data_IF_392999830520
#
_entry.id   IF_392999830520
#
_cell.length_a   1.000
_cell.length_b   1.000
_cell.length_c   1.000
_cell.angle_alpha   90.00
_cell.angle_beta   90.00
_cell.angle_gamma   90.00
#
_symmetry.space_group_name_H-M   'P 1'
#
loop_
_entity.id
_entity.type
_entity.pdbx_description
1 polymer ?
#
# COMPACT_ATOMS: atom_id res chain seq x y z
N UNK A 1 19.01 0.48 5.71
CA UNK A 1 19.03 -1.01 5.85
C UNK A 1 20.01 -1.58 5.99
N UNK A 2 21.04 -1.02 6.28
CA UNK A 2 22.41 -1.79 6.89
C UNK A 2 22.18 -2.38 8.24
N UNK A 3 21.73 -1.89 9.16
CA UNK A 3 20.96 -1.94 10.37
C UNK A 3 20.05 -3.18 10.69
N UNK A 4 19.14 -3.88 10.04
CA UNK A 4 18.03 -4.46 10.00
C UNK A 4 16.78 -3.92 9.79
N UNK A 5 16.79 -2.74 8.64
CA UNK A 5 15.30 -2.68 8.04
C UNK A 5 15.35 -2.21 6.61
N UNK A 6 13.90 -2.27 5.47
CA UNK A 6 13.86 -1.87 4.62
C UNK A 6 13.99 -0.79 4.03
N UNK A 7 14.72 -0.36 2.78
CA UNK A 7 14.58 0.62 2.11
C UNK A 7 14.18 0.63 0.75
N UNK A 8 13.27 1.50 0.65
CA UNK A 8 12.73 1.58 -0.97
C UNK A 8 13.00 2.49 -1.66
N UNK A 9 12.92 2.49 -2.78
CA UNK A 9 13.67 3.10 -3.20
C UNK A 9 12.89 3.21 -5.11
N UNK A 10 12.13 3.94 -5.13
CA UNK A 10 10.74 4.04 -6.05
C UNK A 10 11.74 5.22 -7.46
N UNK A 11 11.91 4.72 -8.54
CA UNK A 11 11.87 6.01 -9.76
C UNK A 11 13.12 6.04 -10.23
N UNK A 12 13.62 6.30 -11.25
CA UNK A 12 14.66 5.97 -12.20
C UNK A 12 15.86 7.32 -11.39
N UNK A 13 15.63 8.30 -11.06
CA UNK A 13 16.08 9.11 -10.80
C UNK A 13 16.30 9.02 -9.05
N UNK A 14 16.09 8.06 -8.61
CA UNK A 14 16.29 7.62 -6.90
C UNK A 14 16.97 6.56 -7.43
N UNK A 15 16.82 5.37 -8.55
CA UNK A 15 17.81 4.41 -8.20
C UNK A 15 19.28 4.92 -8.61
N UNK A 16 18.93 5.91 -9.44
CA UNK A 16 20.62 6.02 -10.13
C UNK A 16 21.49 6.28 -9.23
N UNK A 17 21.06 6.73 -7.94
CA UNK A 17 22.05 7.32 -6.99
C UNK A 17 22.57 5.94 -5.95
N UNK A 18 22.06 5.13 -6.39
CA UNK A 18 21.90 3.42 -5.13
C UNK A 18 22.56 2.57 -6.19
N UNK A 19 23.00 3.20 -7.42
CA UNK A 19 23.11 1.38 -8.29
C UNK A 19 24.35 0.32 -7.89
N UNK A 20 25.25 0.99 -6.88
CA UNK A 20 26.11 0.57 -6.27
C UNK A 20 25.88 -0.60 -5.54
N UNK A 21 24.46 0.00 -4.30
CA UNK A 21 24.21 -0.69 -3.87
C UNK A 21 23.06 -1.75 -3.95
N UNK A 22 22.65 -1.46 -4.67
CA UNK A 22 21.33 -2.09 -4.99
C UNK A 22 22.03 -3.48 -6.26
N UNK A 23 23.75 -3.07 -6.97
CA UNK A 23 24.32 -3.70 -7.74
C UNK A 23 23.03 -4.05 -9.16
N UNK A 24 22.86 -2.93 -9.81
CA UNK A 24 22.21 -2.93 -11.11
C UNK A 24 22.77 -1.87 -11.92
N UNK A 25 22.70 -2.71 -13.09
CA UNK A 25 23.13 -2.35 -14.34
C UNK A 25 21.94 -2.03 -15.51
N UNK A 26 21.48 -0.55 -15.71
CA UNK A 26 20.60 -0.39 -16.48
C UNK A 26 20.50 1.16 -17.24
N UNK A 27 19.76 1.66 -17.80
CA UNK A 27 19.53 2.75 -18.25
C UNK A 27 18.42 3.35 -17.66
N UNK A 28 17.87 4.57 -18.27
CA UNK A 28 16.97 5.17 -17.65
C UNK A 28 16.24 5.50 -18.97
N UNK A 29 15.27 4.84 -19.22
CA UNK A 29 14.21 5.17 -21.30
C UNK A 29 13.03 6.21 -21.04
N UNK A 30 12.67 6.81 -21.18
CA UNK A 30 11.95 7.84 -22.02
C UNK A 30 11.14 6.53 -22.54
N UNK A 31 9.72 6.32 -22.20
CA UNK A 31 8.44 5.81 -22.93
C UNK A 31 7.24 6.50 -22.95
N UNK A 32 6.68 6.25 -24.39
CA UNK A 32 5.39 6.87 -24.54
C UNK A 32 4.07 6.34 -23.59
N UNK A 33 4.36 4.58 -23.43
CA UNK A 33 3.73 4.11 -22.39
C UNK A 33 4.58 2.65 -22.17
N UNK A 34 3.93 2.64 -21.16
CA UNK A 34 4.50 1.02 -20.59
C UNK A 34 3.46 0.57 -19.74
N UNK A 35 3.22 -0.64 -19.60
CA UNK A 35 2.32 -1.36 -18.79
C UNK A 35 2.81 -2.04 -17.84
N UNK A 36 1.83 -1.57 -16.45
CA UNK A 36 2.65 -2.65 -15.13
C UNK A 36 1.57 -3.79 -15.52
N UNK A 37 2.27 -4.48 -15.50
CA UNK A 37 1.52 -6.22 -15.17
C UNK A 37 1.41 -6.70 -13.93
N UNK A 38 0.59 -6.58 -13.14
CA UNK A 38 0.06 -7.24 -12.10
C UNK A 38 -1.05 -8.17 -11.87
N UNK A 39 -0.75 -10.16 -11.05
CA UNK A 39 -1.49 -11.53 -11.79
C UNK A 39 -2.02 -10.82 -12.78
N UNK A 40 -1.68 -10.32 -13.63
CA UNK A 40 -2.31 -10.62 -14.94
C UNK A 40 -3.55 -9.65 -15.69
N UNK A 41 -3.42 -8.76 -14.54
CA UNK A 41 -4.06 -7.52 -15.19
C UNK A 41 -2.87 -6.42 -15.11
N UNK A 42 -3.65 -5.33 -16.52
CA UNK A 42 -2.92 -3.97 -16.57
C UNK A 42 -3.36 -2.79 -16.46
N UNK A 43 -2.24 -2.01 -16.17
CA UNK A 43 -2.48 -0.59 -15.99
C UNK A 43 -1.27 0.21 -17.15
N UNK A 44 -1.70 1.24 -17.67
CA UNK A 44 -0.58 1.93 -18.58
C UNK A 44 -0.11 2.81 -17.67
N UNK A 45 1.09 3.22 -17.75
CA UNK A 45 1.64 4.87 -17.16
C UNK A 45 2.47 5.89 -17.92
N UNK A 46 2.31 6.42 -18.22
CA UNK A 46 3.25 7.43 -19.28
C UNK A 46 4.40 8.24 -18.36
N UNK A 47 5.49 7.35 -18.15
CA UNK A 47 6.56 7.95 -17.29
C UNK A 47 7.78 7.37 -17.34
N UNK A 48 8.64 7.73 -17.30
CA UNK A 48 10.43 7.11 -17.05
C UNK A 48 10.33 6.32 -16.55
N UNK A 49 11.40 5.31 -16.70
CA UNK A 49 11.55 4.11 -16.05
C UNK A 49 13.09 3.41 -16.02
N UNK A 50 13.40 2.70 -15.34
CA UNK A 50 15.09 2.51 -15.04
C UNK A 50 15.06 0.46 -16.05
N UNK A 51 15.50 0.63 -17.14
CA UNK A 51 15.50 -0.53 -17.90
C UNK A 51 16.53 -1.51 -16.84
N UNK A 52 16.61 -2.07 -15.38
CA UNK A 52 17.51 -2.99 -14.77
C UNK A 52 17.69 -4.16 -14.73
N UNK A 53 18.82 -4.85 -14.86
CA UNK A 53 19.10 -5.98 -15.06
C UNK A 53 19.92 -6.20 -13.64
N UNK A 54 19.90 -7.46 -12.40
CA UNK A 54 20.82 -7.88 -11.93
C UNK A 54 21.12 -9.29 -11.85
N UNK A 55 22.17 -9.33 -11.34
CA UNK A 55 23.30 -10.95 -11.30
C UNK A 55 22.34 -11.61 -10.18
N UNK A 56 21.61 -11.05 -9.01
CA UNK A 56 21.03 -11.50 -7.65
C UNK A 56 19.68 -10.95 -7.13
N UNK A 57 19.00 -11.14 -7.33
CA UNK A 57 17.31 -11.20 -6.84
C UNK A 57 16.87 -11.31 -7.45
N UNK A 58 15.18 -10.86 -6.71
CA UNK A 58 13.90 -11.20 -7.16
C UNK A 58 13.14 -10.37 -7.97
N UNK A 59 12.57 -10.53 -9.29
CA UNK A 59 11.87 -9.82 -9.63
C UNK A 59 10.66 -9.80 -9.22
N UNK A 60 9.66 -8.48 -9.11
CA UNK A 60 8.43 -9.37 -9.11
C UNK A 60 7.58 -7.79 -10.03
N UNK A 61 6.36 -8.58 -10.82
CA UNK A 61 5.32 -7.66 -11.85
C UNK A 61 6.52 -7.48 -13.09
N UNK A 62 5.57 -7.13 -13.89
CA UNK A 62 6.87 -7.27 -15.55
C UNK A 62 5.99 -5.63 -16.31
N UNK A 63 6.78 -5.09 -16.46
CA UNK A 63 6.52 -3.76 -17.49
C UNK A 63 6.76 -4.18 -18.79
N UNK A 64 5.67 -4.00 -19.48
CA UNK A 64 5.38 -4.32 -21.05
C UNK A 64 5.88 -3.25 -21.67
N UNK A 65 6.71 -3.38 -22.52
CA UNK A 65 6.99 -2.26 -23.37
C UNK A 65 6.02 -2.27 -24.89
N UNK A 66 5.85 -1.31 -25.45
CA UNK A 66 5.27 -1.32 -26.87
C UNK A 66 5.88 -2.02 -27.84
N UNK A 67 7.01 -2.35 -27.88
CA UNK A 67 7.95 -3.43 -28.50
C UNK A 67 7.69 -4.87 -27.82
N UNK A 68 6.72 -5.27 -26.87
CA UNK A 68 6.08 -6.32 -26.28
C UNK A 68 7.61 -7.13 -25.35
N UNK A 69 8.04 -6.34 -25.04
CA UNK A 69 9.51 -6.35 -24.21
C UNK A 69 8.66 -6.73 -22.82
N UNK A 70 9.50 -8.04 -22.03
CA UNK A 70 8.61 -7.57 -20.54
C UNK A 70 10.16 -7.65 -19.64
N UNK A 71 10.51 -6.41 -19.10
CA UNK A 71 11.24 -6.20 -18.08
C UNK A 71 10.70 -6.36 -16.32
N UNK A 72 11.96 -6.45 -15.35
CA UNK A 72 10.84 -6.65 -14.07
C UNK A 72 10.52 -5.16 -13.34
N UNK A 73 9.56 -4.82 -13.04
CA UNK A 73 9.12 -3.66 -12.08
C UNK A 73 9.66 -3.19 -11.41
N UNK A 74 10.05 -4.58 -10.47
CA UNK A 74 10.78 -4.17 -8.85
C UNK A 74 11.77 -5.75 -8.95
N UNK A 75 12.91 -5.20 -7.76
CA UNK A 75 14.06 -5.74 -7.37
C UNK A 75 13.91 -6.04 -5.96
N UNK A 76 13.96 -6.63 -5.33
CA UNK A 76 14.45 -7.00 -3.83
C UNK A 76 15.67 -7.56 -3.45
N UNK A 77 16.92 -7.00 -2.91
CA UNK A 77 17.95 -7.30 -2.43
C UNK A 77 18.38 -7.55 -0.87
N UNK A 78 19.16 -8.27 -0.47
CA UNK A 78 19.87 -7.97 1.19
C UNK A 78 20.70 -6.80 1.19
N UNK A 79 20.95 -5.99 2.09
CA UNK A 79 21.69 -4.93 2.25
C UNK A 79 22.21 -5.24 3.84
N UNK A 80 23.80 -5.53 4.23
CA UNK A 80 23.68 -5.42 5.58
C UNK A 80 22.89 -7.18 6.43
N UNK A 81 21.96 -6.22 7.68
CA UNK A 81 21.05 -6.66 7.97
C UNK A 81 19.33 -6.74 7.68
N UNK A 82 19.44 -6.19 6.36
CA UNK A 82 18.30 -5.32 6.21
C UNK A 82 18.08 -5.79 4.51
N UNK A 83 17.40 -5.11 3.74
CA UNK A 83 17.07 -5.28 2.06
C UNK A 83 16.60 -3.84 2.04
N UNK A 84 16.63 -3.78 0.60
CA UNK A 84 16.95 -3.11 -0.96
C UNK A 84 15.66 -3.33 -1.32
N UNK A 85 14.45 -2.65 -1.82
CA UNK A 85 13.73 -2.61 -2.62
C UNK A 85 13.77 -1.70 -3.52
N UNK A 86 13.79 -2.07 -4.85
CA UNK A 86 14.05 -1.19 -5.94
C UNK A 86 12.78 -1.16 -6.88
N UNK A 87 12.19 -0.30 -7.41
CA UNK A 87 10.87 -0.33 -8.22
C UNK A 87 11.14 0.52 -9.63
N UNK A 88 11.29 0.15 -10.44
CA UNK A 88 12.08 0.78 -11.78
C UNK A 88 11.13 2.15 -11.87
N UNK A 89 10.27 2.09 -12.00
CA UNK A 89 9.27 3.60 -12.37
C UNK A 89 9.08 4.62 -10.65
N UNK A 90 8.44 5.40 -10.72
CA UNK A 90 8.30 6.53 -9.73
C UNK A 90 6.48 6.00 -9.51
N UNK A 91 6.29 4.81 -8.87
CA UNK A 91 5.13 4.71 -8.43
C UNK A 91 4.01 5.67 -7.83
N UNK A 92 4.51 6.43 -6.85
CA UNK A 92 3.87 7.50 -6.49
C UNK A 92 2.91 8.60 -7.52
N UNK A 93 4.10 8.74 -8.16
CA UNK A 93 3.55 10.11 -9.64
C UNK A 93 2.61 8.98 -10.80
N UNK A 94 2.98 7.56 -11.13
CA UNK A 94 1.61 6.90 -11.62
C UNK A 94 0.42 6.93 -10.83
N UNK A 95 0.91 6.70 -9.55
CA UNK A 95 -0.53 6.48 -8.64
C UNK A 95 -1.56 7.64 -8.44
N UNK A 96 -0.23 8.59 -8.38
CA UNK A 96 -1.17 9.90 -8.41
C UNK A 96 -2.29 10.65 -9.92
N UNK A 97 -1.24 10.50 -11.16
CA UNK A 97 -2.05 11.21 -12.32
C UNK A 97 -2.94 9.92 -12.78
N UNK A 98 -2.94 8.54 -12.93
CA UNK A 98 -3.23 7.67 -13.10
C UNK A 98 -4.06 6.57 -12.62
N UNK A 99 -4.56 6.74 -11.23
CA UNK A 99 -5.27 5.74 -10.46
C UNK A 99 -6.27 4.33 -10.52
N UNK A 100 -5.37 3.37 -10.08
CA UNK A 100 -5.75 2.21 -10.78
C UNK A 100 -5.59 1.01 -10.07
N UNK A 101 -6.92 -0.23 -9.80
CA UNK A 101 -6.72 -1.45 -9.19
C UNK A 101 -5.07 -1.73 -9.21
N UNK A 102 -4.68 -2.15 -10.13
CA UNK A 102 -2.95 -2.84 -10.98
C UNK A 102 -2.05 -1.87 -10.01
N UNK A 103 -2.55 -0.35 -9.88
CA UNK A 103 -1.29 0.64 -9.31
C UNK A 103 -1.06 0.57 -8.08
N UNK A 104 -2.55 0.35 -7.26
CA UNK A 104 -2.66 -0.01 -5.73
C UNK A 104 -2.40 -1.23 -5.20
N UNK A 105 -2.72 -2.34 -5.68
CA UNK A 105 -2.13 -3.65 -5.42
C UNK A 105 -0.78 -3.55 -5.71
N UNK A 106 0.04 -2.94 -6.49
CA UNK A 106 1.35 -2.96 -6.81
C UNK A 106 2.05 -2.37 -5.41
N UNK A 107 1.70 -0.89 -5.59
CA UNK A 107 1.67 -0.29 -3.99
C UNK A 107 1.66 -1.11 -2.61
N UNK A 108 0.40 -2.09 -2.46
CA UNK A 108 0.16 -2.46 -1.54
C UNK A 108 1.48 -3.72 -1.21
N UNK A 109 1.95 -4.67 -2.26
CA UNK A 109 2.83 -5.39 -2.21
C UNK A 109 4.42 -5.21 -1.64
N UNK A 110 4.51 -3.39 -2.30
CA UNK A 110 5.72 -3.15 -2.18
C UNK A 110 5.82 -2.71 -0.27
N UNK A 111 4.70 -1.94 -0.13
CA UNK A 111 4.71 -1.48 0.79
C UNK A 111 4.65 -2.42 2.54
N UNK A 112 3.86 -3.64 1.74
CA UNK A 112 3.89 -4.83 3.00
C UNK A 112 5.32 -4.89 3.21
N UNK A 113 6.52 -4.96 2.45
CA UNK A 113 7.63 -5.27 3.74
C UNK A 113 8.12 -3.82 4.27
N UNK A 114 7.28 -3.43 5.21
CA UNK A 114 7.40 -2.39 5.91
C UNK A 114 6.76 -2.45 7.14
N UNK A 115 5.55 -2.78 6.75
CA UNK A 115 4.27 -3.09 7.71
C UNK A 115 4.71 -3.76 9.13
N UNK A 116 5.71 -3.34 10.07
CA UNK A 116 5.48 -3.83 11.28
C UNK A 116 4.56 -3.89 12.43
N UNK A 117 3.37 -3.29 12.25
CA UNK A 117 2.27 -3.60 12.58
C UNK A 117 1.04 -4.12 11.60
N UNK A 118 0.61 -5.65 11.67
CA UNK A 118 -0.27 -6.33 11.07
C UNK A 118 -1.94 -5.65 11.50
N UNK A 119 -1.95 -4.53 10.58
CA UNK A 119 -3.51 -4.23 10.31
C UNK A 119 -4.48 -4.51 8.95
N UNK A 120 -5.30 -4.86 8.98
CA UNK A 120 -6.15 -4.89 7.81
C UNK A 120 -7.85 -4.81 7.73
N UNK A 121 -8.25 -4.18 6.73
CA UNK A 121 -9.80 -4.11 6.30
C UNK A 121 -9.81 -4.64 5.14
N UNK A 122 -10.92 -5.62 5.50
CA UNK A 122 -11.59 -6.19 4.27
C UNK A 122 -13.16 -6.06 4.34
N UNK A 123 -13.41 -5.88 2.79
CA UNK A 123 -14.94 -5.57 2.36
C UNK A 123 -14.76 -4.75 1.68
N UNK A 124 -14.00 -3.03 1.92
CA UNK A 124 -14.11 -1.91 0.99
C UNK A 124 -12.54 -1.53 0.92
N UNK A 125 -11.60 -0.96 -0.04
CA UNK A 125 -10.48 -0.11 -0.53
C UNK A 125 -10.68 1.55 -0.16
N UNK A 126 -11.99 1.72 0.44
CA UNK A 126 -12.34 2.86 0.30
C UNK A 126 -12.41 3.31 2.30
N UNK A 127 -12.06 2.54 2.55
CA UNK A 127 -11.31 2.49 4.17
C UNK A 127 -10.01 2.96 4.41
N UNK A 128 -9.26 4.44 4.58
CA UNK A 128 -8.19 4.79 5.62
C UNK A 128 -8.64 4.75 7.01
N UNK A 129 -7.62 3.34 7.07
CA UNK A 129 -7.36 3.61 8.87
C UNK A 129 -5.94 3.79 9.18
N UNK A 130 -5.94 4.12 10.25
CA UNK A 130 -5.23 4.81 11.15
C UNK A 130 -4.80 4.80 12.64
N UNK A 131 -3.67 4.08 12.43
CA UNK A 131 -3.16 3.31 13.62
C UNK A 131 -2.89 4.77 14.83
N UNK A 132 -3.25 4.88 15.76
CA UNK A 132 -3.21 5.65 17.22
C UNK A 132 -3.27 5.23 18.27
N UNK A 133 -2.29 5.37 19.32
CA UNK A 133 -1.60 5.27 20.57
C UNK A 133 -1.90 6.76 21.42
N UNK A 134 -2.79 6.49 22.15
CA UNK A 134 -2.65 8.02 22.99
C UNK A 134 -2.97 7.48 24.88
N UNK A 135 -1.95 7.73 25.31
CA UNK A 135 -1.94 7.89 27.13
C UNK A 135 -1.99 5.96 27.25
N UNK A 136 -0.99 4.93 26.53
CA UNK A 136 -1.66 3.69 26.54
C UNK A 136 -2.40 2.79 25.88
N UNK A 137 -3.27 3.68 25.47
CA UNK A 137 -4.29 2.75 24.72
C UNK A 137 -5.17 2.79 23.16
N UNK A 138 -4.73 2.16 22.59
CA UNK A 138 -4.55 1.67 21.19
C UNK A 138 -6.00 2.28 20.41
N UNK A 139 -6.14 3.18 19.54
CA UNK A 139 -7.58 3.77 18.60
C UNK A 139 -6.62 2.91 17.24
N UNK A 140 -8.18 2.40 16.62
CA UNK A 140 -8.08 2.46 14.69
C UNK A 140 -8.93 3.40 14.56
N UNK A 141 -8.73 4.33 14.00
CA UNK A 141 -9.80 5.39 13.21
C UNK A 141 -9.91 4.85 11.55
N UNK A 142 -11.25 5.03 11.27
CA UNK A 142 -11.45 3.88 10.12
C UNK A 142 -12.46 5.81 9.64
N UNK A 143 -11.95 5.55 8.34
CA UNK A 143 -12.51 7.00 7.74
C UNK A 143 -12.71 6.40 6.43
N UNK A 144 -13.98 6.67 5.63
CA UNK A 144 -15.08 6.41 4.47
C UNK A 144 -14.19 7.76 3.70
N UNK A 145 -13.72 7.24 2.59
CA UNK A 145 -12.86 8.23 1.55
C UNK A 145 -13.43 7.69 0.27
N UNK A 146 -14.92 7.00 0.34
CA UNK A 146 -15.62 6.85 -0.98
C UNK A 146 -16.32 8.01 -1.81
N UNK A 147 -15.63 9.28 -1.17
CA UNK A 147 -16.28 10.60 -2.23
C UNK A 147 -15.37 10.54 -3.44
N UNK A 148 -15.74 11.69 -4.53
CA UNK A 148 -14.53 12.13 -5.64
C UNK A 148 -13.31 12.70 -5.13
N UNK A 149 -12.49 12.30 -4.30
CA UNK A 149 -11.25 13.51 -3.52
C UNK A 149 -10.47 13.36 -5.06
N UNK A 150 -10.85 12.50 -6.08
CA UNK A 150 -9.44 12.49 -7.05
C UNK A 150 -9.57 13.41 -8.04
N UNK A 151 -11.04 13.72 -7.95
CA UNK A 151 -11.20 14.38 -9.16
C UNK A 151 -11.50 16.11 -9.26
N UNK A 152 -10.41 16.82 -9.59
CA UNK A 152 -10.09 18.02 -9.80
C UNK A 152 -11.06 18.94 -10.23
N UNK A 153 -12.12 18.67 -11.23
CA UNK A 153 -13.06 19.36 -11.53
C UNK A 153 -14.41 19.48 -10.73
N UNK A 154 -14.13 18.38 -9.39
CA UNK A 154 -15.65 18.13 -8.58
C UNK A 154 -14.65 18.75 -7.23
N UNK A 155 -15.53 20.18 -7.06
CA UNK A 155 -14.90 20.98 -6.27
C UNK A 155 -16.20 20.27 -4.73
N UNK A 156 -16.86 19.96 -4.97
CA UNK A 156 -18.04 19.95 -3.44
C UNK A 156 -18.64 18.10 -4.15
N UNK A 157 -19.12 17.66 -3.48
CA UNK A 157 -20.03 16.33 -3.23
C UNK A 157 -20.87 16.29 -2.29
N UNK A 158 -22.48 16.07 -2.32
CA UNK A 158 -23.60 16.44 -1.37
C UNK A 158 -23.31 15.13 -0.74
N UNK A 159 -22.88 13.76 -0.79
CA UNK A 159 -22.99 12.83 -0.11
C UNK A 159 -21.58 12.14 -0.41
N UNK A 160 -21.43 11.34 0.67
CA UNK A 160 -20.61 9.78 0.90
C UNK A 160 -20.96 8.82 1.18
N UNK A 161 -21.83 8.13 0.16
CA UNK A 161 -22.27 6.43 0.52
C UNK A 161 -21.14 5.93 1.48
N UNK A 162 -22.55 5.81 2.27
CA UNK A 162 -21.93 4.29 3.40
C UNK A 162 -21.15 2.96 2.98
N UNK A 163 -20.43 2.43 3.43
CA UNK A 163 -20.02 1.52 3.39
C UNK A 163 -20.72 0.59 4.24
N UNK A 164 -20.27 -1.09 4.01
CA UNK A 164 -21.04 -2.35 4.79
C UNK A 164 -20.01 -3.22 4.92
N UNK A 165 -20.34 -4.39 5.68
CA UNK A 165 -19.67 -5.92 5.45
C UNK A 165 -17.88 -5.27 5.95
N UNK A 166 -17.83 -4.65 6.68
CA UNK A 166 -16.31 -4.33 6.86
C UNK A 166 -15.88 -5.22 7.80
N UNK A 167 -14.55 -6.39 8.15
CA UNK A 167 -13.73 -6.71 9.11
C UNK A 167 -12.60 -6.24 8.94
N UNK A 168 -12.54 -5.55 10.52
CA UNK A 168 -10.89 -5.40 10.57
C UNK A 168 -10.32 -6.31 11.50
N UNK A 169 -9.09 -6.69 11.15
CA UNK A 169 -8.15 -7.23 11.76
C UNK A 169 -6.94 -6.73 12.40
N UNK A 170 -6.41 -6.95 13.75
CA UNK A 170 -5.55 -5.94 13.96
C UNK A 170 -4.56 -7.20 15.07
N UNK A 171 -3.34 -7.40 14.68
CA UNK A 171 -2.28 -7.99 15.55
C UNK A 171 -1.84 -7.07 17.35
N UNK A 172 -2.40 -7.70 17.99
CA UNK A 172 -2.62 -6.53 19.35
C UNK A 172 -2.71 -8.08 20.24
N UNK A 173 -2.01 -7.60 21.79
CA UNK A 173 -2.45 -8.50 23.13
C UNK A 173 -4.13 -8.74 22.98
N UNK A 174 -4.48 -9.83 23.50
CA UNK A 174 -5.59 -9.63 24.23
C UNK A 174 -6.92 -8.83 24.95
N UNK A 175 -7.28 -7.99 24.06
CA UNK A 175 -8.39 -7.27 24.52
C UNK A 175 -9.09 -7.27 25.69
N UNK A 176 -9.06 -7.00 26.84
CA UNK A 176 -10.56 -7.10 27.75
C UNK A 176 -12.18 -6.23 27.02
N UNK A 177 -11.57 -5.35 26.35
CA UNK A 177 -12.79 -4.78 26.01
C UNK A 177 -12.46 -3.88 24.45
N UNK A 178 -13.39 -4.15 23.51
CA UNK A 178 -13.59 -3.52 22.49
C UNK A 178 -14.74 -2.61 22.12
N UNK A 179 -14.64 -1.04 22.39
CA UNK A 179 -15.55 -0.36 21.55
C UNK A 179 -15.70 0.75 20.22
N UNK A 180 -16.53 0.99 19.95
CA UNK A 180 -17.06 2.14 18.71
C UNK A 180 -17.02 3.34 19.70
N UNK A 181 -16.52 4.47 19.00
CA UNK A 181 -16.78 5.73 19.51
C UNK A 181 -16.65 6.81 18.15
N UNK A 182 -17.73 7.84 17.94
CA UNK A 182 -18.21 8.17 19.43
C UNK A 182 -19.37 7.62 20.34
N UNK A 183 -20.41 6.56 19.46
CA UNK A 183 -21.67 5.75 20.02
C UNK A 183 -21.16 5.09 21.38
N UNK A 184 -20.28 4.78 21.37
CA UNK A 184 -19.68 3.90 23.40
C UNK A 184 -20.70 2.38 22.44
N UNK A 185 -20.64 2.17 21.17
CA UNK A 185 -21.37 0.85 21.23
C UNK A 185 -20.72 -0.45 21.33
N UNK A 186 -20.68 -1.61 21.50
CA UNK A 186 -19.82 -2.64 21.91
C UNK A 186 -20.04 -3.78 20.18
N UNK A 187 -19.08 -3.46 19.87
CA UNK A 187 -19.08 -4.86 18.08
C UNK A 187 -19.32 -5.42 18.12
N UNK A 188 -19.54 -7.15 17.37
CA UNK A 188 -19.06 -7.85 17.20
C UNK A 188 -17.40 -8.29 16.96
N UNK A 189 -17.32 -8.95 18.08
CA UNK A 189 -15.46 -9.17 17.68
C UNK A 189 -14.95 -10.98 17.94
N UNK A 190 -13.83 -11.13 17.57
CA UNK A 190 -13.21 -11.87 18.68
C UNK A 190 -11.83 -12.73 18.40
N UNK A 191 -11.32 -13.01 18.95
CA UNK A 191 -9.85 -13.12 19.46
C UNK A 191 -9.07 -14.32 19.19
N UNK A 192 -8.30 -14.76 18.63
CA UNK A 192 -7.44 -15.87 18.10
C UNK A 192 -6.26 -15.73 17.84
N UNK A 193 -5.30 -16.51 18.75
CA UNK A 193 -3.59 -16.39 18.13
C UNK A 193 -3.30 -15.13 18.20
N UNK A 194 -3.37 -13.82 18.66
CA UNK A 194 -2.57 -12.95 18.46
C UNK A 194 -3.44 -11.45 17.65
N UNK A 195 -4.65 -12.35 16.96
CA UNK A 195 -5.55 -11.69 16.22
C UNK A 195 -7.12 -10.84 16.53
N UNK A 196 -7.27 -9.80 16.96
CA UNK A 196 -8.54 -9.38 17.43
C UNK A 196 -9.13 -9.23 15.81
N UNK A 197 -10.23 -9.64 15.47
CA UNK A 197 -11.51 -9.45 14.44
C UNK A 197 -12.58 -9.01 14.87
N UNK A 198 -12.69 -7.98 14.07
CA UNK A 198 -13.96 -6.97 14.56
C UNK A 198 -14.61 -6.79 13.75
N UNK A 199 -15.93 -6.82 13.64
CA UNK A 199 -17.33 -6.64 12.28
C UNK A 199 -17.39 -5.42 12.30
N UNK A 200 -17.73 -4.36 11.39
CA UNK A 200 -18.04 -3.20 11.34
C UNK A 200 -19.34 -3.40 10.57
N UNK A 201 -21.05 -3.25 10.63
CA UNK A 201 -22.10 -3.72 9.82
C UNK A 201 -22.15 -2.61 9.31
N UNK A 202 -22.19 -1.16 9.32
CA UNK A 202 -21.86 -0.04 8.73
C UNK A 202 -21.38 1.01 9.16
N UNK A 203 -20.21 1.67 8.05
CA UNK A 203 -19.19 3.02 8.11
C UNK A 203 -20.31 4.25 7.06
N UNK A 204 -20.89 4.84 7.66
CA UNK A 204 -20.86 6.15 7.63
C UNK A 204 -19.59 6.99 7.23
N UNK A 205 -19.17 8.33 7.54
CA UNK A 205 -18.05 8.71 7.20
C UNK A 205 -16.80 8.55 8.63
N UNK A 206 -16.78 8.19 9.28
CA UNK A 206 -16.15 7.78 10.66
C UNK A 206 -16.50 6.87 11.36
N UNK A 207 -15.72 5.97 12.15
CA UNK A 207 -15.72 5.16 13.45
C UNK A 207 -14.35 5.11 13.77
N UNK A 208 -14.04 4.98 15.14
CA UNK A 208 -12.70 4.71 16.14
C UNK A 208 -13.20 3.30 17.10
N UNK A 209 -11.85 2.20 16.53
CA UNK A 209 -12.00 1.08 17.15
C UNK A 209 -11.30 1.43 18.49
N UNK A 210 -11.99 1.53 19.36
CA UNK A 210 -11.08 1.74 21.10
C UNK A 210 -10.63 0.26 21.53
N UNK A 211 -9.40 -0.14 21.71
CA UNK A 211 -8.51 -1.23 22.30
C UNK A 211 -8.36 -0.97 23.88
N UNK A 212 -8.95 -1.71 24.21
CA UNK A 212 -8.59 -1.17 25.98
C UNK A 212 -8.26 -2.75 26.66
#
# INVERSE_FOLDING_TARGET
AQNGGTLALWGPDTLRLFVDEINISGEITDSDVIYVEDEGDFAPIKQRYMRASTEKGTGFGLLQTDMGEKVNLSLEKPYGNGKIQAVMFDLGRAYEKEPSVVLRRFAERQLAAFAGKAMRVIGSHLVLPLWMEKEGHTFINLLNIGGAHAEERQRSFDEIPPLYDLTVQISCNKPQQVVFLPERTVPFWSYDNGMLTVQIDRLDIHTVIAIE
#
